data_IF_980654664854
#
_entry.id   IF_980654664854
#
_cell.length_a   1.000
_cell.length_b   1.000
_cell.length_c   1.000
_cell.angle_alpha   90.00
_cell.angle_beta   90.00
_cell.angle_gamma   90.00
#
_symmetry.space_group_name_H-M   'P 1'
#
loop_
_entity.id
_entity.type
_entity.pdbx_description
1 polymer ?
#
# COMPACT_ATOMS: atom_id res chain seq x y z
N UNK A 1 29.57 86.31 36.64
CA UNK A 1 29.44 86.13 34.81
C UNK A 1 28.33 84.77 35.32
N UNK A 2 26.85 84.46 35.65
CA UNK A 2 26.11 83.56 35.70
C UNK A 2 26.33 82.53 34.76
N UNK A 3 26.87 81.28 34.89
CA UNK A 3 26.84 80.07 34.08
C UNK A 3 25.01 79.23 34.14
N UNK A 4 24.34 79.30 32.97
CA UNK A 4 23.18 78.75 33.02
C UNK A 4 23.47 77.17 33.07
N UNK A 5 22.74 76.18 33.91
CA UNK A 5 23.03 75.12 34.66
C UNK A 5 22.42 74.14 33.51
N UNK A 6 21.89 74.78 32.22
CA UNK A 6 21.42 74.05 30.99
C UNK A 6 21.79 73.73 29.82
N UNK A 7 22.89 74.64 29.90
CA UNK A 7 23.84 74.75 28.45
C UNK A 7 24.65 73.26 28.35
N UNK A 8 24.13 72.44 27.34
CA UNK A 8 24.74 71.32 26.70
C UNK A 8 25.31 71.80 25.71
N UNK A 9 26.22 71.79 25.69
CA UNK A 9 26.99 71.83 24.16
C UNK A 9 27.00 70.70 23.44
N UNK A 10 27.12 69.48 23.80
CA UNK A 10 27.44 68.38 23.24
C UNK A 10 26.19 67.42 22.63
N UNK A 11 25.30 68.45 23.23
CA UNK A 11 23.43 67.32 23.21
C UNK A 11 23.22 66.41 23.12
N UNK A 12 24.12 65.63 24.02
CA UNK A 12 24.21 64.11 23.92
C UNK A 12 23.33 63.58 24.71
N UNK A 13 22.25 64.69 25.58
CA UNK A 13 21.32 64.31 26.54
C UNK A 13 19.99 63.72 25.29
N UNK A 14 19.91 64.88 24.21
CA UNK A 14 18.93 64.82 23.43
C UNK A 14 19.37 63.34 22.13
N UNK A 15 20.09 63.24 21.49
CA UNK A 15 21.06 62.08 21.13
C UNK A 15 20.37 60.21 21.91
N UNK A 16 20.43 60.90 23.18
CA UNK A 16 20.41 59.21 23.82
C UNK A 16 18.60 59.26 24.06
N UNK A 17 17.93 60.39 24.04
CA UNK A 17 16.13 60.29 24.47
C UNK A 17 16.10 59.86 22.57
N UNK A 18 16.03 60.32 21.97
CA UNK A 18 15.99 60.42 20.53
C UNK A 18 16.06 58.75 20.40
N UNK A 19 17.65 58.19 20.73
CA UNK A 19 17.66 56.88 20.31
C UNK A 19 16.59 55.58 21.21
N UNK A 20 16.50 56.48 22.30
CA UNK A 20 15.06 55.22 23.01
C UNK A 20 14.22 55.09 22.50
N UNK A 21 13.57 56.45 21.62
CA UNK A 21 12.40 56.77 20.98
C UNK A 21 12.43 55.96 19.89
N UNK A 22 13.32 55.90 19.16
CA UNK A 22 13.97 54.97 17.79
C UNK A 22 13.58 53.53 18.30
N UNK A 23 14.20 53.07 19.46
CA UNK A 23 14.49 51.80 19.70
C UNK A 23 13.11 51.27 19.63
N UNK A 24 11.91 51.77 20.89
CA UNK A 24 10.83 51.80 20.74
C UNK A 24 9.97 51.60 19.63
N UNK A 25 10.20 52.18 18.75
CA UNK A 25 9.29 52.76 17.38
C UNK A 25 9.81 51.26 16.98
N UNK A 26 10.76 51.35 16.59
CA UNK A 26 11.08 49.87 16.11
C UNK A 26 10.65 48.11 16.67
N UNK A 27 10.40 48.67 17.79
CA UNK A 27 10.08 47.33 18.81
C UNK A 27 8.64 47.33 18.57
N UNK A 28 7.88 48.61 18.84
CA UNK A 28 6.67 48.27 18.55
C UNK A 28 5.77 47.88 16.92
N UNK A 29 7.15 48.53 15.75
CA UNK A 29 6.36 48.06 14.66
C UNK A 29 6.99 47.02 14.44
N UNK A 30 7.79 46.33 15.21
CA UNK A 30 8.08 44.79 14.81
C UNK A 30 6.86 43.74 15.38
N UNK A 31 6.25 44.45 16.52
CA UNK A 31 5.52 43.54 17.47
C UNK A 31 4.14 43.75 16.55
N UNK A 32 3.40 44.65 15.68
CA UNK A 32 2.62 44.55 14.84
C UNK A 32 2.85 43.71 13.97
N UNK A 33 4.19 43.73 13.13
CA UNK A 33 4.44 42.96 12.45
C UNK A 33 3.51 41.54 12.30
N UNK A 34 4.58 41.12 14.08
CA UNK A 34 4.57 39.71 14.41
C UNK A 34 3.07 39.46 14.54
N UNK A 35 2.31 40.35 15.49
CA UNK A 35 1.00 40.28 15.24
C UNK A 35 0.01 39.76 14.42
N UNK A 36 0.18 40.75 13.33
CA UNK A 36 -0.76 40.70 11.83
C UNK A 36 -0.08 38.91 11.58
N UNK A 37 1.29 38.77 11.15
CA UNK A 37 1.61 37.28 10.49
C UNK A 37 0.85 36.27 11.45
N UNK A 38 0.70 36.61 12.78
CA UNK A 38 0.58 35.21 13.22
C UNK A 38 -0.95 35.07 13.29
N UNK A 39 -1.95 36.76 12.99
CA UNK A 39 -3.34 36.55 13.16
C UNK A 39 -3.76 35.99 11.55
N UNK A 40 -3.07 36.02 10.65
CA UNK A 40 -3.41 35.81 9.29
C UNK A 40 -2.74 34.33 9.18
N UNK A 41 -1.88 34.26 9.89
CA UNK A 41 -1.69 32.48 9.97
C UNK A 41 -2.42 31.37 10.89
N UNK A 42 -2.96 32.49 11.88
CA UNK A 42 -4.18 31.77 13.09
C UNK A 42 -5.57 31.40 12.99
N UNK A 43 -5.89 32.00 11.47
CA UNK A 43 -7.14 31.58 11.09
C UNK A 43 -7.77 30.34 10.53
N UNK A 44 -7.90 29.79 11.25
CA UNK A 44 -8.63 28.26 10.56
C UNK A 44 -9.81 29.03 9.85
N UNK A 45 -9.80 28.70 8.34
CA UNK A 45 -11.35 29.01 7.35
C UNK A 45 -12.13 28.39 8.30
N UNK A 46 -13.24 29.56 8.32
CA UNK A 46 -14.80 28.85 9.08
C UNK A 46 -15.46 27.85 8.30
N UNK A 47 -15.10 26.63 8.89
CA UNK A 47 -16.03 25.34 8.72
C UNK A 47 -17.10 25.91 8.01
N UNK A 48 -16.93 25.78 6.23
CA UNK A 48 -17.32 26.19 5.31
C UNK A 48 -19.38 25.89 5.48
N UNK A 49 -20.29 26.77 6.02
CA UNK A 49 -21.53 26.29 6.64
C UNK A 49 -22.64 25.90 5.45
N UNK A 50 -22.20 24.59 4.99
CA UNK A 50 -22.62 23.86 3.59
C UNK A 50 -23.42 23.58 4.62
N UNK A 51 -25.08 23.49 4.93
CA UNK A 51 -26.15 22.27 4.95
C UNK A 51 -24.98 21.41 5.07
N UNK A 52 -25.12 20.30 5.50
CA UNK A 52 -24.97 18.88 5.32
C UNK A 52 -25.59 17.99 4.37
N UNK A 53 -25.76 17.95 3.32
CA UNK A 53 -26.73 17.42 2.86
C UNK A 53 -26.68 16.17 3.62
N UNK A 54 -27.63 15.50 4.41
CA UNK A 54 -27.81 14.14 4.87
C UNK A 54 -28.31 13.60 3.94
N UNK A 55 -27.55 12.72 2.88
CA UNK A 55 -27.85 11.62 1.86
C UNK A 55 -28.75 10.90 2.56
N UNK A 56 -29.66 10.37 2.61
CA UNK A 56 -30.32 8.91 2.90
C UNK A 56 -29.90 8.06 1.78
N UNK A 57 -28.69 7.14 2.57
CA UNK A 57 -28.06 6.23 2.42
C UNK A 57 -28.84 5.11 2.94
N UNK A 58 -29.64 4.93 1.92
CA UNK A 58 -30.71 3.28 2.25
C UNK A 58 -29.97 2.49 2.06
N UNK A 59 -29.45 1.52 2.68
CA UNK A 59 -28.51 0.06 2.88
C UNK A 59 -29.53 -0.23 1.82
N UNK A 60 -28.65 -1.00 0.92
CA UNK A 60 -29.51 -1.73 -0.19
C UNK A 60 -28.96 -2.89 0.04
N UNK A 61 -30.73 -3.63 0.50
CA UNK A 61 -30.74 -5.52 0.98
C UNK A 61 -30.22 -5.96 -0.09
N UNK A 62 -29.21 -6.17 -0.31
CA UNK A 62 -28.36 -6.89 -0.79
C UNK A 62 -28.85 -8.49 -0.64
N UNK A 63 -29.80 -9.03 -1.62
CA UNK A 63 -30.50 -10.62 -1.58
C UNK A 63 -29.40 -11.02 -0.81
N UNK A 64 -28.99 -12.26 -0.31
CA UNK A 64 -27.51 -13.23 -0.10
C UNK A 64 -27.66 -14.06 -1.59
N UNK A 65 -28.95 -14.28 -2.45
CA UNK A 65 -28.95 -14.90 -3.83
C UNK A 65 -28.04 -13.93 -4.67
N UNK A 66 -27.87 -12.41 -4.64
CA UNK A 66 -27.00 -11.53 -5.41
C UNK A 66 -25.54 -11.77 -4.70
N UNK A 67 -25.19 -11.73 -3.60
CA UNK A 67 -24.22 -11.35 -3.20
C UNK A 67 -23.36 -12.97 -3.33
N UNK A 68 -24.35 -14.18 -3.24
CA UNK A 68 -23.45 -15.82 -3.88
C UNK A 68 -23.40 -15.51 -5.29
N UNK A 69 -24.40 -14.39 -6.23
CA UNK A 69 -24.28 -14.83 -7.36
C UNK A 69 -23.22 -13.88 -7.78
N UNK A 70 -22.64 -13.11 -7.17
CA UNK A 70 -21.46 -12.31 -7.11
C UNK A 70 -20.20 -12.51 -6.96
N UNK A 71 -20.08 -12.98 -5.90
CA UNK A 71 -19.41 -14.09 -5.89
C UNK A 71 -18.84 -15.61 -6.29
N UNK A 72 -19.91 -15.82 -7.16
CA UNK A 72 -19.76 -16.96 -8.31
C UNK A 72 -19.34 -16.48 -9.40
N UNK A 73 -19.71 -15.46 -9.78
CA UNK A 73 -19.31 -14.60 -10.88
C UNK A 73 -17.90 -14.18 -10.79
N UNK A 74 -17.47 -13.85 -9.51
CA UNK A 74 -15.76 -13.33 -9.14
C UNK A 74 -14.91 -14.57 -9.10
N UNK A 75 -15.16 -16.17 -8.57
CA UNK A 75 -14.49 -16.61 -8.95
C UNK A 75 -14.79 -17.66 -10.08
N UNK A 76 -15.71 -16.98 -11.00
CA UNK A 76 -15.74 -17.44 -12.45
C UNK A 76 -14.30 -16.89 -13.44
N UNK A 77 -14.50 -15.69 -12.58
CA UNK A 77 -13.51 -14.32 -13.31
C UNK A 77 -12.36 -14.90 -12.73
N UNK A 78 -11.86 -15.29 -11.66
CA UNK A 78 -10.60 -15.87 -11.02
C UNK A 78 -10.11 -16.55 -12.08
N UNK A 79 -10.53 -17.67 -12.24
CA UNK A 79 -10.03 -18.28 -13.59
C UNK A 79 -10.06 -17.84 -15.02
N UNK A 80 -9.15 -18.08 -15.66
CA UNK A 80 -8.77 -17.89 -16.80
C UNK A 80 -9.16 -18.93 -17.68
N UNK A 81 -9.51 -19.79 -17.06
CA UNK A 81 -10.43 -21.16 -17.60
C UNK A 81 -11.30 -21.32 -18.68
N UNK A 82 -11.59 -21.47 -19.78
CA UNK A 82 -13.12 -21.47 -20.77
C UNK A 82 -13.81 -22.49 -20.97
N UNK A 83 -13.15 -23.96 -20.38
CA UNK A 83 -13.44 -25.12 -20.59
C UNK A 83 -13.24 -25.90 -19.86
N UNK A 84 -14.71 -26.91 -19.81
CA UNK A 84 -14.46 -27.75 -18.30
C UNK A 84 -14.42 -29.02 -18.52
N UNK A 85 -13.48 -29.21 -19.77
CA UNK A 85 -12.93 -30.66 -20.09
C UNK A 85 -11.30 -30.74 -19.27
N UNK A 86 -11.04 -32.16 -19.23
CA UNK A 86 -10.22 -32.38 -18.70
C UNK A 86 -8.72 -31.61 -19.17
N UNK A 87 -8.08 -31.00 -18.13
CA UNK A 87 -6.97 -30.08 -18.48
C UNK A 87 -5.60 -30.74 -19.27
N UNK A 88 -5.68 -32.27 -19.59
CA UNK A 88 -5.05 -32.72 -20.39
C UNK A 88 -4.87 -32.72 -21.57
N UNK A 89 -6.60 -33.20 -21.92
CA UNK A 89 -7.09 -32.93 -23.41
C UNK A 89 -7.30 -31.75 -23.85
N UNK A 90 -7.05 -30.47 -23.08
CA UNK A 90 -7.22 -28.99 -23.40
C UNK A 90 -5.84 -29.14 -24.60
N UNK A 91 -6.50 -28.04 -26.27
CA UNK A 91 -5.05 -27.94 -27.25
C UNK A 91 -4.30 -27.40 -26.98
N UNK A 92 -3.12 -27.53 -26.90
CA UNK A 92 -1.66 -26.71 -27.04
C UNK A 92 -2.44 -25.42 -27.54
N UNK A 93 -1.86 -24.33 -27.25
CA UNK A 93 -1.66 -22.91 -27.61
C UNK A 93 -3.67 -22.49 -27.62
N UNK A 94 -4.64 -22.87 -27.08
CA UNK A 94 -5.71 -22.79 -26.93
C UNK A 94 -6.14 -21.14 -26.36
N UNK A 95 -5.13 -20.60 -25.75
CA UNK A 95 -5.47 -19.47 -24.81
C UNK A 95 -6.56 -19.92 -23.31
N UNK A 96 -6.38 -20.86 -23.06
CA UNK A 96 -6.83 -21.58 -21.45
C UNK A 96 -5.68 -21.10 -20.42
N UNK A 97 -6.25 -20.50 -19.64
CA UNK A 97 -5.61 -20.63 -18.34
C UNK A 97 -5.67 -21.55 -17.36
N UNK A 98 -4.90 -22.43 -17.39
CA UNK A 98 -4.83 -23.93 -17.20
C UNK A 98 -3.55 -23.45 -16.07
N UNK A 99 -3.65 -23.78 -14.65
CA UNK A 99 -2.38 -23.75 -14.20
C UNK A 99 -2.00 -24.84 -13.57
N UNK A 100 -0.83 -25.17 -13.87
CA UNK A 100 0.39 -26.41 -13.62
C UNK A 100 1.12 -26.08 -12.40
N UNK A 101 1.88 -26.75 -11.74
CA UNK A 101 2.40 -26.65 -10.83
C UNK A 101 3.47 -27.50 -10.77
N UNK A 102 4.94 -27.26 -10.25
CA UNK A 102 5.71 -28.33 -9.71
C UNK A 102 5.29 -28.29 -8.01
N UNK A 103 5.99 -29.99 -8.06
CA UNK A 103 6.02 -30.36 -6.88
C UNK A 103 7.60 -31.01 -6.33
N UNK A 104 8.14 -30.24 -5.87
CA UNK A 104 9.75 -30.99 -5.45
C UNK A 104 9.58 -31.11 -3.77
N UNK A 105 10.22 -32.46 -3.22
CA UNK A 105 9.68 -32.75 -2.22
C UNK A 105 11.34 -32.77 -0.98
N UNK A 106 12.17 -31.77 -1.97
CA UNK A 106 12.88 -31.67 -1.14
C UNK A 106 13.07 -30.36 -0.48
N UNK A 107 12.01 -29.63 -1.19
CA UNK A 107 11.69 -28.08 -0.20
C UNK A 107 10.42 -28.06 0.36
N UNK A 108 10.79 -27.89 1.71
CA UNK A 108 9.52 -27.35 2.92
C UNK A 108 8.00 -26.22 2.31
N UNK A 109 8.75 -25.38 1.20
CA UNK A 109 8.08 -24.56 0.82
C UNK A 109 7.34 -25.00 -0.59
N UNK A 110 7.34 -25.78 -1.19
CA UNK A 110 7.06 -26.90 -2.28
C UNK A 110 5.68 -27.26 -1.82
N UNK A 111 6.02 -28.23 -0.52
CA UNK A 111 5.05 -28.80 0.34
C UNK A 111 3.98 -28.36 0.51
N UNK A 112 4.30 -26.59 1.38
CA UNK A 112 3.24 -26.07 2.24
C UNK A 112 2.35 -25.23 1.02
N UNK A 113 2.86 -24.67 -0.14
CA UNK A 113 1.97 -24.39 -1.01
C UNK A 113 0.99 -25.04 -1.79
N UNK A 114 1.94 -26.25 -2.16
CA UNK A 114 0.93 -27.13 -2.64
C UNK A 114 -0.25 -27.77 -1.46
N UNK A 115 -0.18 -27.34 -0.39
CA UNK A 115 -1.19 -27.68 0.16
C UNK A 115 -2.29 -26.64 0.67
N UNK A 116 -1.95 -25.61 0.23
CA UNK A 116 -2.78 -24.04 0.19
C UNK A 116 -3.38 -24.03 -1.10
N UNK A 117 -2.92 -24.66 -1.65
CA UNK A 117 -3.34 -24.11 -3.51
C UNK A 117 -3.71 -25.17 -4.27
N UNK A 118 -3.36 -26.35 -3.35
CA UNK A 118 -4.49 -27.95 -4.07
C UNK A 118 -5.38 -27.79 -5.14
N UNK A 119 -5.97 -26.77 -4.56
CA UNK A 119 -7.54 -26.80 -4.82
C UNK A 119 -8.07 -25.72 -6.09
N UNK A 120 -6.63 -24.85 -6.14
CA UNK A 120 -6.57 -24.05 -7.42
C UNK A 120 -5.31 -24.50 -8.77
N UNK A 121 -4.79 -25.48 -8.81
CA UNK A 121 -3.90 -25.77 -9.49
C UNK A 121 -4.83 -27.46 -10.42
N UNK A 122 -4.57 -27.07 -11.94
CA UNK A 122 -5.02 -28.34 -12.65
C UNK A 122 -4.17 -28.99 -13.29
N UNK A 123 -3.13 -29.10 -13.13
CA UNK A 123 -1.95 -29.89 -13.07
C UNK A 123 -0.37 -30.17 -12.29
N UNK A 124 -0.55 -31.01 -11.95
CA UNK A 124 1.16 -31.31 -11.06
C UNK A 124 2.07 -32.43 -11.42
N UNK A 125 3.02 -31.46 -11.79
CA UNK A 125 4.31 -32.10 -12.20
C UNK A 125 5.41 -32.59 -11.11
N UNK A 126 5.56 -33.73 -11.05
CA UNK A 126 6.33 -34.32 -9.35
C UNK A 126 7.48 -34.57 -9.57
N UNK A 127 8.62 -34.26 -9.68
CA UNK A 127 10.20 -34.03 -9.29
C UNK A 127 10.51 -35.50 -9.59
N UNK A 128 10.04 -36.08 -8.75
CA UNK A 128 10.57 -37.39 -8.13
C UNK A 128 10.15 -38.31 -9.66
N UNK A 129 9.56 -38.65 -10.50
CA UNK A 129 9.47 -38.98 -11.38
C UNK A 129 9.61 -39.29 -12.76
N UNK A 130 10.82 -40.38 -13.31
CA UNK A 130 11.58 -40.59 -14.22
C UNK A 130 11.34 -41.44 -15.20
N UNK A 131 11.35 -41.46 -16.45
CA UNK A 131 11.60 -42.72 -17.76
C UNK A 131 13.01 -42.47 -17.94
N UNK A 132 14.28 -43.35 -16.72
CA UNK A 132 15.34 -43.65 -17.14
C UNK A 132 16.35 -44.77 -18.04
N UNK A 133 15.40 -45.75 -17.51
CA UNK A 133 15.23 -47.25 -17.81
C UNK A 133 15.33 -47.20 -19.80
N UNK A 134 15.85 -48.19 -20.17
CA UNK A 134 15.71 -48.55 -22.25
C UNK A 134 14.35 -48.92 -22.30
N UNK A 135 13.62 -49.41 -21.15
CA UNK A 135 12.35 -50.74 -20.97
C UNK A 135 11.32 -49.54 -21.18
N UNK A 136 11.50 -48.03 -20.86
CA UNK A 136 10.47 -47.03 -20.78
C UNK A 136 9.52 -46.89 -19.17
N UNK A 137 9.70 -47.96 -18.18
CA UNK A 137 9.51 -47.95 -17.41
C UNK A 137 9.53 -46.49 -16.32
N UNK A 138 8.08 -46.44 -15.58
CA UNK A 138 8.52 -45.00 -14.66
C UNK A 138 8.85 -45.43 -13.26
N UNK A 139 10.29 -44.90 -12.98
CA UNK A 139 10.45 -45.17 -11.92
C UNK A 139 10.64 -43.67 -10.75
N UNK A 140 10.62 -43.98 -9.42
CA UNK A 140 10.33 -42.81 -9.00
C UNK A 140 11.96 -42.81 -7.89
N UNK A 141 12.60 -41.58 -7.89
CA UNK A 141 13.37 -41.15 -6.99
C UNK A 141 13.50 -41.46 -5.58
N UNK A 142 13.92 -42.29 -4.13
CA UNK A 142 14.25 -41.98 -3.16
C UNK A 142 15.12 -40.43 -2.96
N UNK A 143 14.96 -39.86 -2.01
CA UNK A 143 15.76 -38.51 -1.78
C UNK A 143 16.71 -38.84 -0.80
N UNK A 144 16.52 -39.77 0.21
CA UNK A 144 17.36 -39.95 1.35
C UNK A 144 18.48 -40.79 0.69
N UNK A 145 17.99 -42.07 -0.67
CA UNK A 145 18.92 -42.99 -1.12
C UNK A 145 19.26 -43.18 -1.90
N UNK A 146 18.90 -41.60 -2.63
CA UNK A 146 19.05 -41.20 -4.16
C UNK A 146 18.57 -42.57 -5.42
N UNK A 147 18.30 -43.54 -4.27
CA UNK A 147 17.71 -45.08 -5.35
C UNK A 147 16.60 -44.75 -6.34
N UNK A 148 16.49 -45.14 -7.30
CA UNK A 148 15.57 -45.58 -8.41
C UNK A 148 14.45 -46.79 -7.81
N UNK A 149 13.09 -46.63 -8.24
CA UNK A 149 12.27 -48.01 -7.52
C UNK A 149 11.22 -47.31 -8.70
N UNK A 150 10.35 -49.15 -9.11
CA UNK A 150 9.77 -49.10 -9.89
C UNK A 150 8.25 -48.20 -9.19
N UNK A 151 7.56 -47.72 -10.00
CA UNK A 151 6.26 -46.95 -9.28
C UNK A 151 5.34 -47.62 -10.17
N UNK A 152 5.08 -48.76 -11.00
CA UNK A 152 4.35 -50.16 -11.52
C UNK A 152 4.83 -50.97 -11.47
#
# INVERSE_FOLDING_TARGET
MAQQVFFDPRQARWKRVRRFFDILGVSITGLILFFVYTALRSEPLPELLLPAMKRPFHSLKETEKEKAKEKRRQAARRGHRKTKGAPSQVKLNAEEGIRAAFYVPYDAASFSSLREYARQIDLLFPDWLHVVTPDGHLQGTDLETNNFFDVV
#
